data_IF_181445637048
#
_entry.id   IF_181445637048
#
_cell.length_a   1.000
_cell.length_b   1.000
_cell.length_c   1.000
_cell.angle_alpha   90.00
_cell.angle_beta   90.00
_cell.angle_gamma   90.00
#
_symmetry.space_group_name_H-M   'P 1'
#
loop_
_entity.id
_entity.type
_entity.pdbx_description
1 polymer ?
#
# COMPACT_ATOMS: atom_id res chain seq x y z
N UNK A 1 60.12 -1.94 16.26
CA UNK A 1 60.85 -1.24 15.32
C UNK A 1 59.17 0.03 15.07
N UNK A 2 59.56 1.31 15.07
CA UNK A 2 58.63 2.23 14.82
C UNK A 2 58.67 2.42 13.28
N UNK A 3 57.45 2.41 13.05
CA UNK A 3 56.97 2.48 11.26
C UNK A 3 57.44 4.00 10.93
N UNK A 4 57.61 3.81 9.54
CA UNK A 4 58.22 5.19 8.82
C UNK A 4 57.34 6.63 9.14
N UNK A 5 58.24 7.75 10.12
CA UNK A 5 57.45 8.77 10.29
C UNK A 5 56.97 8.73 11.66
N UNK A 6 57.94 8.45 12.42
CA UNK A 6 57.75 8.49 14.13
C UNK A 6 59.30 8.48 14.62
N UNK A 7 59.16 9.06 15.52
CA UNK A 7 60.06 9.51 16.80
C UNK A 7 60.64 8.75 17.76
N UNK A 8 61.42 8.07 17.94
CA UNK A 8 62.00 7.19 19.27
C UNK A 8 62.31 7.55 20.25
N UNK A 9 61.47 8.18 21.40
CA UNK A 9 61.93 8.33 22.29
C UNK A 9 62.98 7.49 23.17
N UNK A 10 63.59 8.54 24.06
CA UNK A 10 65.07 7.97 24.89
C UNK A 10 64.76 6.93 26.15
N UNK A 11 63.32 6.42 25.99
CA UNK A 11 62.78 5.15 26.78
C UNK A 11 63.04 4.41 25.28
N UNK A 12 62.72 4.43 24.48
CA UNK A 12 62.38 3.48 23.42
C UNK A 12 61.02 3.23 23.28
N UNK A 13 60.26 4.25 23.37
CA UNK A 13 58.96 3.99 23.00
C UNK A 13 58.76 4.98 22.06
N UNK A 14 58.23 4.13 20.79
CA UNK A 14 57.22 5.33 19.85
C UNK A 14 56.88 6.69 19.71
N UNK A 15 57.01 7.50 19.40
CA UNK A 15 56.03 8.55 19.12
C UNK A 15 55.15 8.48 18.04
N UNK A 16 53.96 8.80 18.16
CA UNK A 16 53.12 8.93 16.83
C UNK A 16 53.11 9.77 16.40
N UNK A 17 53.71 10.88 15.22
CA UNK A 17 53.19 11.76 14.52
C UNK A 17 52.14 11.90 14.28
N UNK A 18 51.00 11.05 13.43
CA UNK A 18 49.88 11.12 13.56
C UNK A 18 48.95 11.23 14.64
N UNK A 19 48.00 11.34 15.05
CA UNK A 19 47.31 12.17 15.97
C UNK A 19 46.42 11.17 16.77
N UNK A 20 46.40 10.11 15.23
CA UNK A 20 44.96 9.47 15.24
C UNK A 20 45.82 7.71 15.33
N UNK A 21 47.08 7.77 15.54
CA UNK A 21 47.95 6.37 15.89
C UNK A 21 47.99 6.61 17.49
N UNK A 22 48.24 4.91 17.67
CA UNK A 22 48.64 4.13 18.90
C UNK A 22 49.30 3.21 18.65
N UNK A 23 49.59 3.02 19.97
CA UNK A 23 50.20 1.57 19.98
C UNK A 23 51.52 1.62 20.10
N UNK A 24 52.65 0.65 20.41
CA UNK A 24 53.92 0.43 20.49
C UNK A 24 54.96 0.79 19.33
N UNK A 25 53.99 0.17 18.52
CA UNK A 25 55.04 0.35 16.83
C UNK A 25 53.74 1.83 15.57
N UNK A 26 52.85 2.72 16.56
CA UNK A 26 51.84 3.26 15.83
C UNK A 26 51.17 2.94 14.79
N UNK A 27 51.00 1.23 14.44
CA UNK A 27 50.28 0.88 13.66
C UNK A 27 48.63 0.85 14.07
N UNK A 28 48.27 0.93 15.18
CA UNK A 28 46.67 1.03 15.75
C UNK A 28 45.94 2.11 15.96
N UNK A 29 44.74 1.87 15.17
CA UNK A 29 43.77 2.90 15.34
C UNK A 29 43.76 3.63 16.64
N UNK A 30 43.66 5.15 17.39
CA UNK A 30 43.36 5.28 18.42
C UNK A 30 41.50 5.19 18.44
N UNK A 31 40.96 5.50 17.53
CA UNK A 31 39.88 5.02 17.53
C UNK A 31 39.41 3.94 17.25
N UNK A 32 39.00 2.90 18.64
CA UNK A 32 38.40 1.45 17.54
C UNK A 32 37.31 1.11 16.66
N UNK A 33 36.70 1.99 16.34
CA UNK A 33 35.76 1.90 15.09
C UNK A 33 36.40 1.77 13.95
N UNK A 34 37.95 2.87 13.78
CA UNK A 34 38.40 2.63 12.63
C UNK A 34 39.39 1.79 12.34
N UNK A 35 39.80 1.63 10.99
CA UNK A 35 40.76 0.59 10.58
C UNK A 35 41.46 1.15 9.50
N UNK A 36 42.46 0.27 8.84
CA UNK A 36 43.09 0.64 7.80
C UNK A 36 44.43 1.59 8.37
N UNK A 37 45.89 1.55 7.21
CA UNK A 37 46.78 2.14 7.42
C UNK A 37 46.60 3.76 7.45
N UNK A 38 45.76 4.45 7.18
CA UNK A 38 45.11 5.70 7.84
C UNK A 38 43.83 5.96 8.58
N UNK A 39 43.52 4.72 9.23
CA UNK A 39 42.27 5.10 10.52
C UNK A 39 41.24 5.53 9.61
N UNK A 40 41.39 5.97 8.54
CA UNK A 40 40.13 6.44 7.75
C UNK A 40 39.04 5.79 7.62
N UNK A 41 39.06 4.31 7.48
CA UNK A 41 37.87 3.69 7.26
C UNK A 41 36.70 2.82 8.64
N UNK A 42 36.41 2.70 8.31
CA UNK A 42 35.30 1.77 9.34
C UNK A 42 35.41 0.65 9.52
N UNK A 43 35.87 0.19 11.06
CA UNK A 43 35.68 -1.31 11.32
C UNK A 43 34.37 -2.10 10.93
N UNK A 44 33.12 -1.76 11.29
CA UNK A 44 31.80 -1.84 10.91
C UNK A 44 31.88 -1.60 9.46
N UNK A 45 31.34 -2.51 8.37
CA UNK A 45 31.10 -1.82 6.89
C UNK A 45 30.15 -1.21 6.79
N UNK A 46 28.56 -1.50 7.46
CA UNK A 46 27.32 -0.68 7.42
C UNK A 46 28.06 0.47 7.96
N UNK A 47 28.97 0.84 8.40
CA UNK A 47 29.15 2.33 9.13
C UNK A 47 29.51 3.22 8.35
N UNK A 48 29.67 4.61 8.42
CA UNK A 48 30.37 5.72 7.64
C UNK A 48 30.64 6.90 8.20
N UNK A 49 31.14 7.70 7.54
CA UNK A 49 31.59 9.05 8.83
C UNK A 49 32.53 8.81 9.40
N UNK A 50 32.94 10.47 9.47
CA UNK A 50 34.37 10.40 10.91
C UNK A 50 34.49 9.81 11.78
N UNK A 51 33.79 9.85 12.71
CA UNK A 51 32.98 9.15 13.84
C UNK A 51 32.96 7.25 13.57
N UNK A 52 31.92 6.85 12.25
CA UNK A 52 31.67 5.86 12.26
C UNK A 52 30.22 5.56 12.95
N UNK A 53 29.76 7.07 13.06
CA UNK A 53 28.10 6.82 13.70
C UNK A 53 27.10 6.51 12.62
N UNK A 54 27.22 6.92 11.51
CA UNK A 54 26.28 6.58 10.47
C UNK A 54 26.14 5.53 9.71
N UNK A 55 24.85 5.38 9.37
CA UNK A 55 24.71 4.09 8.76
C UNK A 55 25.21 4.43 7.03
N UNK A 56 25.62 3.21 6.39
CA UNK A 56 25.94 3.69 4.94
C UNK A 56 25.03 3.48 3.89
N UNK A 57 23.61 3.03 4.40
CA UNK A 57 22.45 2.86 4.01
C UNK A 57 21.40 4.07 4.60
N UNK A 58 20.99 5.15 3.96
CA UNK A 58 19.95 5.62 4.59
C UNK A 58 18.66 4.96 4.92
N UNK A 59 18.24 4.24 5.03
CA UNK A 59 16.92 3.46 5.36
C UNK A 59 17.40 2.84 6.57
N UNK A 60 18.53 2.48 7.41
CA UNK A 60 19.00 2.13 8.10
C UNK A 60 19.09 3.11 9.15
N UNK A 61 19.03 2.60 10.58
CA UNK A 61 19.41 3.11 11.86
C UNK A 61 19.55 1.80 12.44
N UNK A 62 20.42 2.92 14.11
CA UNK A 62 20.61 1.58 15.63
C UNK A 62 22.16 1.85 15.49
N UNK A 63 22.87 0.94 16.31
CA UNK A 63 23.85 0.99 16.54
C UNK A 63 24.83 0.03 15.70
N UNK A 64 24.02 -1.22 15.03
CA UNK A 64 24.38 -1.90 14.13
C UNK A 64 23.63 -1.50 12.78
N UNK A 65 23.09 -0.57 12.38
CA UNK A 65 22.35 -0.64 10.71
C UNK A 65 21.40 -1.70 10.76
N UNK A 66 20.89 -2.50 11.60
CA UNK A 66 20.18 -3.77 11.09
C UNK A 66 18.23 -3.51 11.34
N UNK A 67 18.30 -2.40 11.84
CA UNK A 67 16.55 -1.59 12.21
C UNK A 67 16.29 -0.74 10.77
N UNK A 68 15.47 -0.91 10.61
CA UNK A 68 14.92 0.55 9.41
C UNK A 68 14.72 1.46 10.07
N UNK A 69 14.80 2.61 9.32
CA UNK A 69 14.27 4.45 10.16
C UNK A 69 13.03 4.05 10.18
N UNK A 70 12.15 4.26 8.80
CA UNK A 70 11.06 4.16 8.85
C UNK A 70 10.18 2.61 9.67
N UNK A 71 9.69 3.06 10.90
CA UNK A 71 9.11 1.96 11.54
C UNK A 71 7.86 1.05 11.10
N UNK A 72 7.30 1.78 9.70
CA UNK A 72 6.52 0.90 9.11
C UNK A 72 7.09 -0.10 8.52
N UNK A 73 8.62 -0.17 8.30
CA UNK A 73 8.85 -0.89 6.90
C UNK A 73 9.83 -2.07 7.44
N UNK A 74 10.22 -2.82 7.82
CA UNK A 74 10.59 -4.06 7.80
C UNK A 74 12.10 -5.09 6.85
N UNK A 75 12.36 -5.97 6.93
CA UNK A 75 13.33 -6.75 6.35
C UNK A 75 14.81 -6.32 6.07
N UNK A 76 15.86 -6.88 5.57
CA UNK A 76 17.09 -6.74 5.48
C UNK A 76 16.93 -5.55 4.21
N UNK A 77 15.96 -5.12 3.40
CA UNK A 77 16.05 -3.48 2.83
C UNK A 77 15.03 -2.79 2.77
N UNK A 78 14.54 -2.99 3.76
CA UNK A 78 13.52 -1.81 4.31
C UNK A 78 12.32 -1.50 3.48
N UNK A 79 11.74 -2.68 2.62
CA UNK A 79 11.08 -2.40 1.36
C UNK A 79 9.83 -2.96 1.62
N UNK A 80 9.76 -4.00 2.76
CA UNK A 80 8.53 -4.24 2.81
C UNK A 80 7.27 -3.69 4.33
N UNK A 81 6.35 -4.25 4.43
CA UNK A 81 5.40 -3.55 5.55
C UNK A 81 5.50 -4.31 6.43
N UNK A 82 5.88 -3.60 8.02
CA UNK A 82 5.40 -4.51 8.96
C UNK A 82 4.10 -4.89 9.00
N UNK A 83 2.99 -4.12 8.84
CA UNK A 83 2.18 -4.29 8.31
C UNK A 83 1.71 -4.81 7.30
N UNK A 84 0.76 -6.04 7.30
CA UNK A 84 1.00 -7.26 5.46
C UNK A 84 -0.24 -6.58 4.79
N UNK A 85 -1.39 -5.74 5.18
CA UNK A 85 -2.42 -5.60 4.78
C UNK A 85 -1.91 -4.16 3.96
N UNK A 86 -0.57 -3.21 3.93
CA UNK A 86 0.06 -2.30 3.58
C UNK A 86 0.81 -2.79 2.71
N UNK A 87 1.31 -1.74 1.57
CA UNK A 87 2.36 -1.93 0.67
C UNK A 87 2.65 -0.78 -0.34
N UNK A 88 3.76 -0.98 -0.91
CA UNK A 88 4.58 0.15 -1.64
C UNK A 88 5.41 1.32 -0.92
N UNK A 89 5.67 2.21 -1.88
CA UNK A 89 6.71 3.18 -0.61
C UNK A 89 6.08 4.05 0.48
N UNK A 90 6.45 3.58 1.83
CA UNK A 90 6.26 4.49 2.94
C UNK A 90 4.92 3.38 3.78
N UNK A 91 4.53 2.23 3.12
CA UNK A 91 3.39 1.37 3.47
C UNK A 91 1.82 1.92 3.75
N UNK A 92 2.13 2.90 2.46
CA UNK A 92 0.57 3.54 2.82
C UNK A 92 -0.31 3.25 1.65
N UNK A 93 -0.11 2.38 0.66
CA UNK A 93 -1.25 1.82 0.06
C UNK A 93 -1.69 0.17 0.76
N UNK A 94 -2.92 -0.05 0.43
CA UNK A 94 -3.46 -1.49 0.70
C UNK A 94 -3.03 -2.52 -0.32
N UNK A 95 -2.69 -3.62 0.15
CA UNK A 95 -2.35 -4.69 -0.26
C UNK A 95 -3.20 -5.26 -1.62
N UNK A 96 -4.89 -5.43 -0.34
CA UNK A 96 -5.93 -5.44 -1.39
C UNK A 96 -6.62 -4.20 -2.03
N UNK A 97 -6.76 -4.31 -3.26
CA UNK A 97 -6.69 -2.73 -4.15
C UNK A 97 -8.22 -2.65 -3.51
N UNK A 98 -9.41 -3.01 -3.70
CA UNK A 98 -10.51 -2.69 -2.81
C UNK A 98 -10.29 -1.55 -1.24
N UNK A 99 -9.53 -1.87 -0.76
CA UNK A 99 -9.35 -1.48 0.59
C UNK A 99 -8.68 0.17 0.66
N UNK A 100 -9.49 0.75 1.36
CA UNK A 100 -8.57 2.19 1.84
C UNK A 100 -8.95 2.74 3.50
N UNK A 101 -8.43 3.46 3.49
CA UNK A 101 -8.30 4.11 4.89
C UNK A 101 -7.15 3.92 5.91
N UNK A 102 -6.68 4.10 6.95
CA UNK A 102 -5.24 3.55 7.40
C UNK A 102 -5.27 2.43 7.88
N UNK A 103 -6.09 1.40 8.17
CA UNK A 103 -5.98 0.11 8.64
C UNK A 103 -6.38 -0.51 7.23
N UNK A 104 -7.06 0.10 6.25
CA UNK A 104 -7.07 -1.40 4.89
C UNK A 104 -8.59 -2.15 5.15
N UNK A 105 -9.15 -1.23 6.29
CA UNK A 105 -10.58 -1.85 6.87
C UNK A 105 -12.12 -1.33 6.13
N UNK A 106 -11.47 -0.47 5.55
CA UNK A 106 -12.40 0.09 4.73
C UNK A 106 -12.42 0.23 3.61
N UNK A 107 -13.80 0.17 2.55
CA UNK A 107 -13.52 0.24 0.88
C UNK A 107 -13.24 1.16 0.45
N UNK A 108 -12.32 1.46 -0.47
CA UNK A 108 -11.60 2.51 -1.16
C UNK A 108 -12.99 3.38 -2.05
N UNK A 109 -12.86 4.29 -1.56
CA UNK A 109 -14.16 5.35 -2.27
C UNK A 109 -13.93 5.21 -3.84
N UNK A 110 -13.73 4.56 -4.68
CA UNK A 110 -13.53 4.31 -5.60
C UNK A 110 -14.36 3.45 -6.63
N UNK A 111 -15.81 4.55 -7.13
CA UNK A 111 -16.00 4.97 -8.39
C UNK A 111 -16.83 3.33 -9.59
N UNK A 112 -17.58 3.47 -9.69
CA UNK A 112 -18.13 2.89 -11.17
C UNK A 112 -17.59 3.36 -12.57
N UNK A 113 -16.82 4.34 -11.87
CA UNK A 113 -16.23 5.05 -12.72
C UNK A 113 -14.53 4.47 -13.21
N UNK A 114 -13.81 3.81 -12.47
CA UNK A 114 -13.30 3.20 -12.73
C UNK A 114 -12.78 2.24 -13.93
N UNK A 115 -11.61 2.71 -14.75
CA UNK A 115 -11.89 2.09 -16.30
C UNK A 115 -12.26 0.41 -16.52
N UNK A 116 -11.89 -0.98 -15.25
CA UNK A 116 -12.13 -1.84 -15.09
C UNK A 116 -13.63 -2.32 -15.26
N UNK A 117 -14.27 -1.27 -14.35
CA UNK A 117 -15.88 -1.04 -13.93
C UNK A 117 -16.57 -0.92 -15.36
N UNK A 118 -15.76 0.09 -16.09
CA UNK A 118 -16.36 1.03 -17.09
C UNK A 118 -16.49 -0.04 -18.07
N UNK A 119 -15.53 -0.85 -18.43
CA UNK A 119 -15.59 -1.51 -19.48
C UNK A 119 -17.02 -2.74 -19.42
N UNK A 120 -17.62 -2.85 -18.04
CA UNK A 120 -18.13 -4.18 -17.95
C UNK A 120 -19.31 -3.23 -18.05
N UNK A 121 -19.29 -2.06 -17.86
CA UNK A 121 -20.79 -1.55 -17.47
C UNK A 121 -21.06 -0.53 -18.44
N UNK A 122 -19.88 -0.41 -19.95
CA UNK A 122 -20.24 -0.09 -20.99
C UNK A 122 -21.59 -1.11 -21.93
N UNK A 123 -22.65 -0.37 -22.72
CA UNK A 123 -23.52 -1.30 -23.31
C UNK A 123 -22.37 -1.71 -24.45
N UNK A 124 -22.89 -3.08 -24.88
CA UNK A 124 -24.10 -3.45 -24.31
C UNK A 124 -24.04 -4.70 -23.09
N UNK A 125 -22.45 -4.99 -22.36
CA UNK A 125 -22.00 -5.48 -21.44
C UNK A 125 -22.90 -5.14 -20.07
N UNK A 126 -22.88 -4.09 -19.57
CA UNK A 126 -23.69 -3.43 -18.42
C UNK A 126 -25.08 -4.07 -18.23
N UNK A 127 -26.02 -4.16 -19.68
CA UNK A 127 -27.01 -4.34 -19.28
C UNK A 127 -27.11 -5.78 -19.34
N UNK A 128 -26.53 -6.78 -20.11
CA UNK A 128 -26.28 -8.01 -19.53
C UNK A 128 -25.90 -8.53 -18.48
N UNK A 129 -25.36 -7.81 -17.76
CA UNK A 129 -25.01 -8.16 -16.53
C UNK A 129 -26.19 -7.36 -15.27
N UNK A 130 -27.06 -6.42 -15.84
CA UNK A 130 -28.17 -6.38 -14.96
C UNK A 130 -29.26 -7.40 -15.13
N UNK A 131 -29.32 -7.73 -16.54
CA UNK A 131 -30.33 -8.98 -16.38
C UNK A 131 -29.68 -10.37 -15.93
N UNK A 132 -28.49 -10.84 -16.00
CA UNK A 132 -28.30 -11.88 -15.40
C UNK A 132 -27.39 -12.11 -14.35
N UNK A 133 -27.70 -10.60 -13.25
CA UNK A 133 -27.70 -10.70 -12.15
C UNK A 133 -28.87 -10.07 -11.31
N UNK A 134 -29.60 -9.69 -11.94
CA UNK A 134 -30.79 -8.84 -11.33
C UNK A 134 -32.12 -9.72 -11.58
N UNK A 135 -32.70 -10.70 -12.71
CA UNK A 135 -33.80 -11.06 -12.61
C UNK A 135 -33.82 -12.14 -11.44
N UNK A 136 -32.14 -12.94 -12.20
CA UNK A 136 -32.47 -14.27 -11.33
C UNK A 136 -32.38 -14.27 -9.63
N UNK A 137 -31.96 -12.93 -9.26
CA UNK A 137 -31.77 -12.59 -7.38
C UNK A 137 -33.15 -11.67 -7.36
N UNK A 138 -33.83 -11.45 -8.49
CA UNK A 138 -35.10 -11.13 -7.76
C UNK A 138 -36.23 -11.29 -6.69
N UNK A 139 -36.34 -10.96 -5.88
CA UNK A 139 -37.19 -11.19 -4.06
C UNK A 139 -35.95 -11.74 -3.38
N UNK A 140 -34.76 -12.31 -3.96
CA UNK A 140 -33.67 -12.66 -3.10
C UNK A 140 -33.19 -11.67 -2.47
N UNK A 141 -33.30 -9.84 -2.68
CA UNK A 141 -32.20 -9.52 -2.29
C UNK A 141 -31.38 -9.15 -2.24
N UNK A 142 -30.57 -7.53 -2.24
CA UNK A 142 -29.27 -6.95 -2.49
C UNK A 142 -28.48 -7.67 -2.73
N UNK A 143 -28.30 -8.83 -1.24
CA UNK A 143 -27.00 -9.56 -1.85
C UNK A 143 -26.34 -10.29 -2.33
N UNK A 144 -28.03 -11.20 -3.34
CA UNK A 144 -27.80 -11.98 -4.19
C UNK A 144 -27.19 -11.48 -5.55
N UNK A 145 -27.94 -10.40 -5.86
CA UNK A 145 -27.42 -9.33 -6.85
C UNK A 145 -25.92 -9.03 -6.73
N UNK A 146 -25.67 -8.47 -5.51
CA UNK A 146 -24.15 -8.28 -5.32
C UNK A 146 -23.06 -8.79 -5.32
N UNK A 147 -23.30 -10.13 -4.78
CA UNK A 147 -22.65 -11.86 -4.98
C UNK A 147 -22.09 -12.04 -6.59
N UNK A 148 -23.40 -12.32 -7.63
CA UNK A 148 -23.51 -12.26 -8.35
C UNK A 148 -22.64 -11.14 -9.24
N UNK A 149 -22.75 -9.99 -9.67
CA UNK A 149 -22.21 -9.18 -9.79
C UNK A 149 -20.16 -9.14 -9.81
N UNK A 150 -20.13 -9.35 -8.24
CA UNK A 150 -18.77 -9.41 -8.23
C UNK A 150 -18.49 -11.02 -8.57
N UNK A 151 -18.28 -12.00 -8.36
CA UNK A 151 -18.29 -12.81 -8.73
C UNK A 151 -18.03 -13.63 -10.08
N UNK A 152 -19.30 -13.23 -10.61
CA UNK A 152 -19.90 -13.44 -12.10
C UNK A 152 -19.46 -12.47 -12.91
N UNK A 153 -19.38 -11.40 -12.93
CA UNK A 153 -19.77 -10.28 -13.76
C UNK A 153 -18.04 -9.55 -13.42
N UNK A 154 -17.66 -9.48 -12.34
CA UNK A 154 -16.69 -9.56 -12.15
C UNK A 154 -15.99 -7.74 -11.75
N UNK A 155 -17.45 -7.24 -11.25
CA UNK A 155 -17.33 -6.12 -11.16
C UNK A 155 -16.53 -5.68 -9.24
N UNK A 156 -15.61 -5.00 -9.19
CA UNK A 156 -15.12 -4.32 -7.79
C UNK A 156 -16.35 -4.66 -6.74
N UNK A 157 -15.84 -4.78 -5.74
CA UNK A 157 -16.83 -4.80 -4.58
C UNK A 157 -17.72 -4.08 -4.38
N UNK A 158 -17.49 -2.15 -4.38
CA UNK A 158 -17.91 -0.83 -4.04
C UNK A 158 -18.94 -1.32 -5.45
N UNK A 159 -18.90 -1.33 -6.26
CA UNK A 159 -19.28 -0.96 -7.89
C UNK A 159 -20.45 -2.07 -7.97
N UNK A 160 -20.03 -3.47 -7.14
CA UNK A 160 -21.23 -4.47 -7.29
C UNK A 160 -22.38 -4.03 -5.96
N UNK A 161 -21.83 -3.47 -5.37
CA UNK A 161 -22.54 -2.59 -3.97
C UNK A 161 -23.40 -1.76 -4.75
N UNK A 162 -22.73 -1.10 -5.51
CA UNK A 162 -23.71 0.08 -6.08
C UNK A 162 -24.80 -0.12 -6.93
N UNK A 163 -24.10 -0.90 -7.71
CA UNK A 163 -24.62 -1.25 -9.16
C UNK A 163 -26.43 -2.46 -8.10
N UNK A 164 -25.79 -3.23 -7.44
CA UNK A 164 -27.15 -4.46 -7.00
C UNK A 164 -28.19 -3.16 -6.42
N UNK A 165 -27.63 -2.68 -5.40
CA UNK A 165 -28.82 -1.18 -4.48
C UNK A 165 -29.86 -0.76 -5.84
N UNK A 166 -28.58 -0.23 -6.93
CA UNK A 166 -29.90 0.51 -7.81
C UNK A 166 -30.39 -0.58 -9.08
N UNK A 167 -29.86 -2.09 -9.15
CA UNK A 167 -31.05 -2.63 -9.57
C UNK A 167 -32.56 -3.37 -8.62
N UNK A 168 -31.72 -3.54 -7.60
CA UNK A 168 -32.94 -3.65 -6.66
C UNK A 168 -34.39 -2.58 -6.16
N UNK A 169 -33.54 -1.55 -6.34
CA UNK A 169 -34.36 -0.10 -6.70
C UNK A 169 -35.32 -0.18 -8.17
N UNK A 170 -34.63 -0.62 -9.06
CA UNK A 170 -35.19 -0.12 -10.08
C UNK A 170 -36.22 -1.57 -10.33
N UNK A 171 -35.94 -2.42 -10.08
CA UNK A 171 -36.92 -3.71 -10.36
C UNK A 171 -37.89 -3.65 -9.17
N UNK A 172 -38.00 -3.30 -8.06
CA UNK A 172 -38.56 -3.47 -7.24
C UNK A 172 -39.82 -1.80 -7.40
N UNK A 173 -39.60 -1.02 -7.57
CA UNK A 173 -40.01 0.62 -7.99
C UNK A 173 -40.26 0.62 -9.08
N UNK A 174 -39.51 0.50 -10.14
CA UNK A 174 -39.81 0.51 -11.46
C UNK A 174 -40.05 -0.41 -12.55
N UNK A 175 -39.74 -1.69 -12.36
CA UNK A 175 -39.93 -2.71 -12.54
C UNK A 175 -41.02 -2.88 -13.74
N UNK A 176 -42.36 -2.58 -13.71
CA UNK A 176 -43.05 -2.36 -14.32
C UNK A 176 -43.02 -1.79 -15.40
N UNK A 177 -42.57 -0.49 -15.33
CA UNK A 177 -42.08 0.70 -16.24
C UNK A 177 -40.73 -0.25 -17.49
N UNK A 178 -39.78 0.04 -16.60
CA UNK A 178 -38.54 -0.68 -17.19
C UNK A 178 -38.64 -1.73 -18.03
N UNK A 179 -39.64 -3.00 -17.33
CA UNK A 179 -40.06 -3.84 -18.12
C UNK A 179 -40.32 -4.07 -19.80
N UNK A 180 -41.33 -3.02 -19.78
CA UNK A 180 -41.49 -2.75 -21.48
C UNK A 180 -40.58 -2.36 -22.35
N UNK A 181 -39.52 -1.37 -21.60
CA UNK A 181 -38.43 -1.42 -22.38
C UNK A 181 -37.44 -0.50 -20.96
N UNK A 182 -36.48 -1.22 -21.11
CA UNK A 182 -35.36 -0.66 -19.92
C UNK A 182 -34.60 -0.07 -20.39
N UNK A 183 -34.10 0.52 -21.85
CA UNK A 183 -33.25 1.69 -21.90
C UNK A 183 -34.50 2.93 -22.37
N UNK A 184 -35.61 2.86 -22.26
CA UNK A 184 -36.78 3.86 -22.64
C UNK A 184 -36.59 4.75 -21.76
N UNK A 185 -37.27 6.03 -22.22
CA UNK A 185 -37.17 7.38 -21.64
C UNK A 185 -38.38 7.29 -19.87
N UNK A 186 -39.17 6.58 -19.97
CA UNK A 186 -39.69 6.40 -19.32
C UNK A 186 -39.33 5.51 -18.17
N UNK A 187 -38.42 4.60 -18.91
CA UNK A 187 -37.80 3.75 -17.28
C UNK A 187 -36.60 4.54 -16.69
N UNK A 188 -35.52 5.16 -17.35
CA UNK A 188 -34.76 6.26 -16.66
C UNK A 188 -35.77 7.16 -16.02
N UNK A 189 -36.60 7.61 -16.12
CA UNK A 189 -37.10 8.95 -15.35
C UNK A 189 -37.99 8.28 -13.89
N UNK A 190 -38.12 6.97 -14.06
CA UNK A 190 -38.48 6.47 -12.96
C UNK A 190 -37.92 6.11 -12.35
N UNK A 191 -36.23 5.68 -12.91
CA UNK A 191 -35.42 5.04 -11.69
C UNK A 191 -34.81 6.51 -11.26
N UNK A 192 -34.73 7.58 -12.35
CA UNK A 192 -33.68 8.75 -11.83
C UNK A 192 -34.82 9.55 -10.50
N UNK A 193 -36.20 9.10 -10.64
CA UNK A 193 -37.11 9.55 -9.69
C UNK A 193 -37.08 9.38 -8.35
N UNK A 194 -36.90 7.40 -8.38
CA UNK A 194 -37.13 6.73 -7.19
C UNK A 194 -36.14 6.48 -6.73
N UNK A 195 -34.81 5.98 -7.15
CA UNK A 195 -33.99 5.14 -6.68
C UNK A 195 -32.43 6.28 -6.84
N UNK A 196 -32.28 7.16 -5.86
CA UNK A 196 -31.49 7.94 -5.21
C UNK A 196 -30.45 7.18 -4.28
N UNK A 197 -28.66 7.34 -3.95
CA UNK A 197 -28.23 8.18 -5.06
C UNK A 197 -28.05 7.60 -6.83
N UNK A 198 -27.96 8.28 -7.60
CA UNK A 198 -27.83 8.35 -9.09
C UNK A 198 -26.28 7.66 -9.11
N UNK A 199 -26.62 6.69 -10.40
CA UNK A 199 -25.35 5.61 -10.61
C UNK A 199 -24.35 7.08 -10.67
N UNK A 200 -24.51 7.84 -11.60
CA UNK A 200 -23.43 9.07 -11.31
C UNK A 200 -22.65 9.62 -10.02
N UNK A 201 -23.30 9.48 -8.63
CA UNK A 201 -23.01 9.92 -7.10
C UNK A 201 -22.60 8.76 -6.68
N UNK A 202 -22.24 7.42 -7.24
CA UNK A 202 -22.47 6.48 -6.27
C UNK A 202 -20.72 5.87 -6.32
N UNK A 203 -20.41 6.33 -5.07
CA UNK A 203 -18.57 6.18 -4.65
C UNK A 203 -18.62 5.17 -3.94
N UNK A 204 -19.51 4.17 -3.65
CA UNK A 204 -19.32 3.23 -3.39
C UNK A 204 -20.47 2.73 -2.06
N UNK A 205 -20.33 1.78 -1.01
CA UNK A 205 -21.45 0.68 -0.18
C UNK A 205 -20.89 1.75 1.58
N UNK A 206 -21.94 2.26 2.17
CA UNK A 206 -22.14 2.61 3.58
C UNK A 206 -22.08 1.93 3.92
N UNK A 207 -21.43 1.11 5.05
CA UNK A 207 -21.18 0.14 6.65
C UNK A 207 -22.36 -0.50 6.93
N UNK A 208 -23.79 -0.32 6.77
CA UNK A 208 -25.04 -0.81 6.40
C UNK A 208 -25.08 -2.13 5.54
N UNK A 209 -24.63 -1.69 4.59
CA UNK A 209 -24.94 -3.16 3.65
C UNK A 209 -23.65 -4.09 3.28
N UNK A 210 -22.68 -4.01 4.40
CA UNK A 210 -21.22 -4.71 4.37
C UNK A 210 -20.97 -5.79 5.17
N UNK A 211 -21.76 -6.76 5.28
CA UNK A 211 -21.65 -7.67 6.04
C UNK A 211 -21.84 -9.03 5.23
N UNK A 212 -20.81 -9.47 4.44
CA UNK A 212 -20.44 -10.76 4.07
C UNK A 212 -20.09 -11.38 5.06
N UNK A 213 -20.56 -12.23 5.50
CA UNK A 213 -20.33 -13.57 6.15
C UNK A 213 -20.52 -14.69 5.75
#
# INVERSE_FOLDING_TARGET
>A
MCRTGTTCSYWGKCECEDPSKTGDSCDECKNPAKKGDLCDQCVNPLKTGWFCSLCVDPLKTGEDCERCLDPQTTGDSCDECVKTYKKGPGCIACVNPVMAGLLCNELAPNDCHLATNQLILDAPKGFEAVYACGMPCFGLGLRCIQRCLYDDVGLTAGCACCVSNWIDCSLKYCGPTCYIDADGPDCQACVTQNCPPSYDECVGCTTSHQSFK
#
